data_IF_376863082477
#
_entry.id   IF_376863082477
#
_cell.length_a   1.000
_cell.length_b   1.000
_cell.length_c   1.000
_cell.angle_alpha   90.00
_cell.angle_beta   90.00
_cell.angle_gamma   90.00
#
_symmetry.space_group_name_H-M   'P 1'
#
loop_
_entity.id
_entity.type
_entity.pdbx_description
1 polymer ?
#
# COMPACT_ATOMS: atom_id res chain seq x y z
N UNK A 1 -0.44 -1.23 18.65
CA UNK A 1 -0.91 0.04 18.65
C UNK A 1 -2.29 0.17 18.11
N UNK A 2 -3.55 0.04 18.98
CA UNK A 2 -5.28 -0.49 18.04
C UNK A 2 -5.07 0.77 17.03
N UNK A 3 -5.60 0.66 15.92
CA UNK A 3 -6.16 1.54 15.07
C UNK A 3 -7.58 2.20 15.41
N UNK A 4 -8.30 1.56 16.63
CA UNK A 4 -9.70 2.20 17.20
C UNK A 4 -9.64 3.31 18.04
N UNK A 5 -8.34 3.28 18.82
CA UNK A 5 -8.82 5.68 19.13
C UNK A 5 -8.13 6.53 18.67
N UNK A 6 -7.75 5.99 17.18
CA UNK A 6 -7.23 7.38 16.43
C UNK A 6 -8.91 8.26 16.00
N UNK A 7 -8.06 9.68 15.48
CA UNK A 7 -9.28 10.43 14.92
C UNK A 7 -10.16 9.76 13.66
N UNK A 8 -9.14 8.63 12.93
CA UNK A 8 -9.99 8.33 11.92
C UNK A 8 -10.91 7.06 11.98
N UNK A 9 -10.92 6.35 13.72
CA UNK A 9 -12.10 5.31 13.91
C UNK A 9 -12.63 6.09 14.43
N UNK A 10 -12.46 7.19 15.28
CA UNK A 10 -14.36 8.19 16.06
C UNK A 10 -14.62 8.81 14.84
N UNK A 11 -14.22 9.16 13.36
CA UNK A 11 -14.36 9.25 12.55
C UNK A 11 -15.52 8.29 11.70
N UNK A 12 -15.02 6.87 11.58
CA UNK A 12 -15.89 6.02 11.15
C UNK A 12 -16.90 5.35 11.55
N UNK A 13 -17.14 5.38 13.06
CA UNK A 13 -17.62 5.16 14.51
C UNK A 13 -19.08 6.03 13.87
N UNK A 14 -18.59 7.24 14.32
CA UNK A 14 -19.84 8.47 13.70
C UNK A 14 -20.33 8.44 12.47
N UNK A 15 -19.40 7.62 11.51
CA UNK A 15 -20.17 7.99 10.36
C UNK A 15 -21.18 6.58 10.16
N UNK A 16 -20.87 5.36 10.97
CA UNK A 16 -21.23 3.93 10.87
C UNK A 16 -23.56 4.23 11.07
N UNK A 17 -23.25 5.62 11.88
CA UNK A 17 -24.61 5.98 12.07
C UNK A 17 -25.08 6.93 11.22
N UNK A 18 -26.13 6.35 10.26
CA UNK A 18 -26.60 7.17 9.13
C UNK A 18 -27.35 8.33 9.49
N UNK A 19 -27.57 9.02 11.03
CA UNK A 19 -28.44 9.84 11.44
C UNK A 19 -27.27 10.89 11.38
N UNK A 20 -26.35 10.34 12.00
CA UNK A 20 -25.42 11.33 12.65
C UNK A 20 -24.09 11.24 11.58
N UNK A 21 -23.85 10.38 10.50
CA UNK A 21 -23.46 10.97 9.55
C UNK A 21 -23.18 12.40 8.82
N UNK A 22 -24.47 13.30 8.75
CA UNK A 22 -24.75 14.31 8.56
C UNK A 22 -23.99 15.31 9.24
N UNK A 23 -22.76 15.55 8.82
CA UNK A 23 -21.74 17.01 9.20
C UNK A 23 -21.33 16.40 10.29
N UNK A 24 -21.20 14.95 10.50
CA UNK A 24 -19.91 14.72 11.54
C UNK A 24 -18.91 14.76 11.04
N UNK A 25 -17.81 14.57 10.12
CA UNK A 25 -16.86 15.11 9.14
C UNK A 25 -16.50 16.84 9.34
N UNK A 26 -17.75 17.93 9.53
CA UNK A 26 -16.69 19.03 9.40
C UNK A 26 -16.97 19.19 11.16
N UNK A 27 -18.00 18.50 12.06
CA UNK A 27 -17.77 18.83 13.59
C UNK A 27 -16.33 18.17 13.94
N UNK A 28 -15.95 17.12 13.61
CA UNK A 28 -14.87 16.15 14.04
C UNK A 28 -13.39 17.04 13.72
N UNK A 29 -13.68 17.49 12.25
CA UNK A 29 -12.42 18.03 11.95
C UNK A 29 -11.79 19.57 12.62
N UNK A 30 -12.84 20.35 12.97
CA UNK A 30 -13.01 21.09 13.80
C UNK A 30 -12.52 21.18 15.28
N UNK A 31 -12.96 20.14 15.62
CA UNK A 31 -12.77 19.66 16.97
C UNK A 31 -11.05 19.05 16.92
N UNK A 32 -9.98 18.35 16.05
CA UNK A 32 -8.98 18.14 15.80
C UNK A 32 -8.55 18.79 15.49
N UNK A 33 -8.83 20.61 14.41
CA UNK A 33 -7.91 21.54 13.88
C UNK A 33 -7.21 21.18 12.70
N UNK A 34 -7.99 20.07 12.04
CA UNK A 34 -7.94 19.52 10.75
C UNK A 34 -8.65 20.34 9.66
N UNK A 35 -7.94 20.21 8.50
CA UNK A 35 -9.02 20.52 7.17
C UNK A 35 -10.04 19.58 6.96
N UNK A 36 -11.09 19.99 6.79
CA UNK A 36 -12.23 18.86 6.73
C UNK A 36 -12.37 18.00 5.32
N UNK A 37 -11.94 18.60 4.42
CA UNK A 37 -11.47 17.90 3.23
C UNK A 37 -9.82 17.09 3.49
N UNK A 38 -9.27 16.87 4.04
CA UNK A 38 -8.14 16.32 4.70
C UNK A 38 -9.01 14.58 5.56
N UNK A 39 -9.66 15.20 6.50
CA UNK A 39 -10.42 13.98 7.36
C UNK A 39 -11.41 13.18 6.04
N UNK A 40 -12.02 13.43 5.20
CA UNK A 40 -13.06 13.08 4.23
C UNK A 40 -11.70 12.07 3.67
N UNK A 41 -10.76 12.62 3.13
CA UNK A 41 -9.59 11.64 2.62
C UNK A 41 -9.57 10.80 3.01
N UNK A 42 -8.89 10.82 4.54
CA UNK A 42 -8.81 9.92 5.42
C UNK A 42 -9.87 8.44 5.91
N UNK A 43 -11.10 9.04 6.05
CA UNK A 43 -12.63 8.37 6.03
C UNK A 43 -12.72 7.31 5.11
N UNK A 44 -12.25 7.77 3.65
CA UNK A 44 -12.81 6.98 2.38
C UNK A 44 -11.60 5.87 2.57
N UNK A 45 -10.19 6.62 2.95
CA UNK A 45 -8.80 5.62 2.66
C UNK A 45 -9.25 4.27 4.18
N UNK A 46 -9.80 4.75 4.82
CA UNK A 46 -10.38 3.80 6.18
C UNK A 46 -11.31 2.78 5.61
N UNK A 47 -12.71 3.13 4.70
CA UNK A 47 -13.43 2.38 4.72
C UNK A 47 -13.00 1.72 3.36
N UNK A 48 -11.82 1.94 2.40
CA UNK A 48 -11.07 1.16 1.29
C UNK A 48 -10.21 -0.05 2.43
N UNK A 49 -9.52 0.00 3.25
CA UNK A 49 -8.83 -0.14 3.93
C UNK A 49 -9.66 -1.16 5.04
N UNK A 50 -10.64 -1.15 5.39
CA UNK A 50 -12.03 -2.00 6.36
C UNK A 50 -12.65 -2.49 5.23
N UNK A 51 -12.66 -2.78 3.90
CA UNK A 51 -13.63 -3.82 2.96
C UNK A 51 -15.10 -2.95 2.59
N UNK A 52 -15.21 -2.36 3.39
CA UNK A 52 -16.56 -1.10 3.29
C UNK A 52 -16.26 -0.57 1.64
N UNK A 53 -15.60 -0.45 1.08
CA UNK A 53 -15.31 0.39 -0.06
C UNK A 53 -14.66 -0.79 -1.49
N UNK A 54 -14.75 -1.07 -2.07
CA UNK A 54 -14.11 -1.75 -3.28
C UNK A 54 -12.73 -0.29 -3.40
N UNK A 55 -11.64 -1.06 -3.46
CA UNK A 55 -10.65 -0.32 -3.38
C UNK A 55 -9.59 -1.02 -3.16
N UNK A 56 -7.72 -0.42 -3.12
CA UNK A 56 -6.62 -1.24 -3.27
C UNK A 56 -6.31 -0.80 -1.90
N UNK A 57 -6.05 -1.68 -0.77
CA UNK A 57 -5.66 -1.59 0.66
C UNK A 57 -4.29 -0.92 0.79
N UNK A 58 -4.38 -0.54 1.77
CA UNK A 58 -2.73 0.25 1.90
C UNK A 58 -1.71 -0.94 2.33
N UNK A 59 -2.43 -1.84 2.88
CA UNK A 59 -1.30 -3.37 3.19
C UNK A 59 -0.91 -3.89 1.63
N UNK A 60 -2.35 -4.01 0.99
CA UNK A 60 -1.82 -4.50 -0.43
C UNK A 60 -0.89 -3.87 -1.51
N UNK A 61 -1.62 -2.41 -1.19
CA UNK A 61 -0.34 -1.39 -1.88
C UNK A 61 1.06 -1.29 -1.29
N UNK A 62 1.38 -1.41 -0.06
CA UNK A 62 2.18 -1.25 0.43
C UNK A 62 3.51 -3.08 -0.03
N UNK A 63 2.39 -3.84 0.06
CA UNK A 63 2.71 -5.47 -0.37
C UNK A 63 2.85 -5.37 -2.24
N UNK A 64 2.23 -4.72 -2.85
CA UNK A 64 2.33 -5.06 -4.30
C UNK A 64 3.61 -4.15 -4.24
N UNK A 65 4.06 -2.85 -3.80
CA UNK A 65 5.50 -2.34 -3.85
C UNK A 65 6.92 -3.23 -3.78
N UNK A 66 6.65 -3.91 -2.37
CA UNK A 66 7.45 -5.06 -1.58
C UNK A 66 7.93 -5.93 -2.72
N UNK A 67 7.00 -6.54 -3.34
CA UNK A 67 6.63 -7.83 -4.46
C UNK A 67 7.50 -6.90 -5.93
N UNK A 68 7.27 -5.86 -6.44
CA UNK A 68 7.94 -5.12 -7.50
C UNK A 68 9.83 -5.42 -7.24
N UNK A 69 9.65 -4.21 -6.17
CA UNK A 69 11.23 -4.38 -5.40
C UNK A 69 11.89 -5.90 -5.81
N UNK A 70 11.47 -7.15 -4.89
CA UNK A 70 11.76 -8.14 -4.70
C UNK A 70 12.11 -8.93 -6.47
N UNK A 71 10.98 -8.41 -7.33
CA UNK A 71 10.88 -8.98 -9.14
C UNK A 71 12.30 -8.07 -9.49
N UNK A 72 12.38 -7.05 -8.85
CA UNK A 72 13.87 -6.25 -10.07
C UNK A 72 14.64 -6.95 -9.32
N UNK A 73 15.14 -7.21 -8.04
CA UNK A 73 16.45 -7.75 -7.62
C UNK A 73 16.31 -9.06 -8.22
N UNK A 74 15.79 -9.76 -8.15
CA UNK A 74 15.77 -11.11 -8.89
C UNK A 74 16.02 -11.12 -10.50
N UNK A 75 15.08 -10.50 -10.98
CA UNK A 75 15.82 -10.24 -12.45
C UNK A 75 17.11 -9.78 -12.63
N UNK A 76 17.47 -8.98 -11.88
CA UNK A 76 18.75 -8.38 -12.03
C UNK A 76 20.15 -9.94 -11.92
N UNK A 77 19.51 -10.46 -10.61
CA UNK A 77 20.64 -11.51 -10.52
C UNK A 77 20.11 -13.09 -11.64
N UNK A 78 19.44 -12.75 -12.13
CA UNK A 78 19.04 -13.68 -13.34
C UNK A 78 19.54 -13.21 -14.17
N UNK A 79 20.02 -12.20 -14.62
CA UNK A 79 20.68 -11.85 -15.81
C UNK A 79 22.41 -11.47 -15.36
N UNK A 80 22.82 -11.80 -14.52
CA UNK A 80 24.03 -11.76 -14.35
C UNK A 80 24.37 -13.40 -14.34
N UNK A 81 23.34 -14.21 -13.72
CA UNK A 81 23.72 -15.17 -13.89
C UNK A 81 23.53 -16.49 -15.47
N UNK A 82 22.79 -15.63 -15.77
CA UNK A 82 22.77 -16.18 -17.35
C UNK A 82 24.02 -15.26 -18.30
N UNK A 83 23.92 -14.05 -17.87
CA UNK A 83 25.72 -13.71 -18.36
C UNK A 83 26.94 -14.73 -18.19
N UNK A 84 26.93 -14.86 -16.83
CA UNK A 84 28.14 -16.27 -16.40
C UNK A 84 27.87 -17.69 -17.38
N UNK A 85 26.56 -17.84 -16.87
CA UNK A 85 26.73 -19.07 -17.87
C UNK A 85 26.83 -19.56 -19.12
N UNK A 86 26.62 -18.01 -20.27
CA UNK A 86 26.87 -18.21 -21.50
C UNK A 86 28.25 -17.72 -21.73
N UNK A 87 29.05 -17.16 -21.28
CA UNK A 87 30.43 -16.82 -20.91
C UNK A 87 31.27 -18.21 -20.61
N UNK A 88 30.91 -19.08 -19.53
CA UNK A 88 31.25 -20.25 -19.51
C UNK A 88 31.00 -21.46 -20.45
N UNK A 89 29.75 -21.77 -21.02
CA UNK A 89 29.43 -21.88 -22.06
C UNK A 89 30.57 -21.61 -23.01
N UNK A 90 31.41 -20.69 -23.68
CA UNK A 90 31.85 -19.90 -24.49
C UNK A 90 33.21 -20.46 -24.67
N UNK A 91 33.68 -21.09 -23.37
CA UNK A 91 34.78 -21.17 -22.63
C UNK A 91 35.31 -22.48 -23.08
N UNK A 92 34.03 -23.19 -23.04
CA UNK A 92 34.02 -25.03 -23.03
C UNK A 92 34.19 -25.11 -23.89
N UNK A 93 33.58 -24.46 -24.93
CA UNK A 93 33.46 -24.71 -26.72
C UNK A 93 34.23 -23.67 -27.50
N UNK A 94 35.78 -23.52 -26.91
CA UNK A 94 36.68 -23.20 -27.15
C UNK A 94 37.20 -24.12 -27.76
N UNK A 95 38.23 -25.22 -28.45
CA UNK A 95 39.23 -26.52 -28.09
C UNK A 95 40.22 -26.13 -27.88
N UNK A 96 40.76 -26.74 -26.72
CA UNK A 96 41.97 -26.92 -25.69
C UNK A 96 42.96 -27.21 -27.09
N UNK A 97 43.63 -25.91 -27.37
CA UNK A 97 45.23 -26.31 -27.83
C UNK A 97 46.04 -26.37 -27.24
#
# INVERSE_FOLDING_TARGET
MSCASGPRGRALEALADPARAKGAIRRIAEELGVHPEALRSWVKKAQVDGGLRPGTTTDEAQRIKELEKEVRELRRANAILKSASAFFAAECERPSR
#
